data_IF_397476087979
#
_entry.id   IF_397476087979
#
_cell.length_a   1.000
_cell.length_b   1.000
_cell.length_c   1.000
_cell.angle_alpha   90.00
_cell.angle_beta   90.00
_cell.angle_gamma   90.00
#
_symmetry.space_group_name_H-M   'P 1'
#
loop_
_entity.id
_entity.type
_entity.pdbx_description
1 polymer ?
#
# COMPACT_ATOMS: atom_id res chain seq x y z
N UNK A 1 -13.48 23.05 10.15
CA UNK A 1 -13.70 21.17 10.24
C UNK A 1 -12.74 20.79 10.77
N UNK A 2 -13.27 20.02 11.34
CA UNK A 2 -12.22 19.05 12.45
C UNK A 2 -11.78 18.07 11.80
N UNK A 3 -10.14 17.77 11.72
CA UNK A 3 -9.89 17.07 11.15
C UNK A 3 -9.11 16.22 12.14
N UNK A 4 -9.51 14.73 12.04
CA UNK A 4 -9.22 13.40 13.19
C UNK A 4 -8.71 13.83 14.11
N UNK A 5 -9.65 12.74 14.96
CA UNK A 5 -8.55 12.91 16.34
C UNK A 5 -8.45 11.55 16.92
N UNK A 6 -8.28 10.57 16.13
CA UNK A 6 -7.59 9.43 16.54
C UNK A 6 -5.84 9.31 15.31
N UNK A 7 -4.90 8.94 16.08
CA UNK A 7 -3.93 8.52 15.17
C UNK A 7 -3.71 7.60 14.38
N UNK A 8 -4.91 6.81 13.90
CA UNK A 8 -4.75 6.00 12.86
C UNK A 8 -5.53 6.53 11.72
N UNK A 9 -5.99 7.38 11.97
CA UNK A 9 -7.31 8.22 10.87
C UNK A 9 -5.69 9.37 10.16
N UNK A 10 -5.01 9.81 11.11
CA UNK A 10 -3.89 10.84 11.15
C UNK A 10 -3.09 9.96 10.56
N UNK A 11 -2.78 8.96 10.17
CA UNK A 11 -1.87 8.10 9.75
C UNK A 11 -2.14 7.99 8.51
N UNK A 12 -3.49 7.65 8.07
CA UNK A 12 -3.65 7.59 6.55
C UNK A 12 -4.14 8.48 6.08
N UNK A 13 -4.00 10.00 6.83
CA UNK A 13 -4.25 10.81 6.29
C UNK A 13 -3.20 11.54 6.08
N UNK A 14 -1.63 11.45 6.55
CA UNK A 14 -0.72 11.78 6.08
C UNK A 14 -0.27 11.03 4.60
N UNK A 15 -0.90 10.10 4.02
CA UNK A 15 -0.45 9.71 2.65
C UNK A 15 -1.03 10.15 1.77
N UNK A 16 -1.21 11.57 1.86
CA UNK A 16 -1.12 12.38 1.04
C UNK A 16 0.02 13.67 1.31
N UNK A 17 0.38 13.94 0.07
CA UNK A 17 1.17 15.16 0.22
C UNK A 17 1.44 16.23 0.49
N UNK A 18 2.13 16.99 1.82
CA UNK A 18 1.91 18.40 2.40
C UNK A 18 1.18 19.37 1.02
N UNK A 19 0.16 20.23 1.80
CA UNK A 19 -0.27 21.19 0.26
C UNK A 19 -1.23 20.64 -0.41
N UNK A 20 -1.35 19.39 -0.88
CA UNK A 20 -2.30 18.64 -1.39
C UNK A 20 -3.77 18.74 -0.94
N UNK A 21 -3.93 18.79 0.59
CA UNK A 21 -5.06 18.24 1.40
C UNK A 21 -6.41 19.76 1.18
N UNK A 22 -5.75 20.54 0.62
CA UNK A 22 -7.37 21.80 0.36
C UNK A 22 -7.81 21.17 -1.04
N UNK A 23 -6.89 20.60 -1.86
CA UNK A 23 -8.02 20.19 -3.12
C UNK A 23 -8.77 19.09 -3.12
N UNK A 24 -9.09 18.28 -2.62
CA UNK A 24 -8.84 16.84 -2.06
C UNK A 24 -10.70 16.95 -2.05
N UNK A 25 -10.95 17.66 -1.75
CA UNK A 25 -12.36 17.98 -0.82
C UNK A 25 -13.72 17.19 -1.79
N UNK A 26 -13.74 17.03 -3.07
CA UNK A 26 -14.46 16.62 -4.01
C UNK A 26 -14.32 15.27 -4.49
N UNK A 27 -13.39 14.64 -3.74
CA UNK A 27 -13.01 13.32 -3.76
C UNK A 27 -12.30 12.50 -2.31
N UNK A 28 -13.22 13.47 -1.78
CA UNK A 28 -13.08 12.34 -0.36
C UNK A 28 -14.35 11.27 0.49
N UNK A 29 -13.78 9.96 0.89
CA UNK A 29 -15.01 9.28 1.43
C UNK A 29 -14.79 9.78 2.73
N UNK A 30 -16.15 9.66 2.97
CA UNK A 30 -16.46 10.11 4.08
C UNK A 30 -16.99 9.13 4.96
N UNK A 31 -16.81 8.80 6.06
CA UNK A 31 -17.63 7.59 7.28
C UNK A 31 -18.11 8.51 8.44
N UNK A 32 -19.14 7.65 9.10
CA UNK A 32 -20.34 7.76 9.95
C UNK A 32 -19.59 7.01 10.99
N UNK A 33 -19.45 7.58 12.18
CA UNK A 33 -20.00 6.52 13.53
C UNK A 33 -20.52 7.08 14.49
N UNK A 34 -21.39 6.84 15.37
CA UNK A 34 -22.11 6.86 16.09
C UNK A 34 -21.69 6.32 17.44
N UNK A 35 -20.66 5.57 17.67
CA UNK A 35 -20.10 5.02 18.72
C UNK A 35 -20.57 3.90 18.85
N UNK A 36 -21.77 2.95 17.90
CA UNK A 36 -21.73 1.91 18.52
C UNK A 36 -20.55 0.72 17.99
N UNK A 37 -19.96 -0.08 19.00
CA UNK A 37 -18.72 -0.76 19.11
C UNK A 37 -18.91 -2.08 19.71
N UNK A 38 -18.63 -2.93 18.62
CA UNK A 38 -18.89 -4.50 19.23
C UNK A 38 -17.47 -5.41 19.79
N UNK A 39 -17.48 -5.43 20.98
CA UNK A 39 -16.43 -6.39 21.48
C UNK A 39 -16.74 -7.80 21.41
N UNK A 40 -15.71 -8.41 20.80
CA UNK A 40 -15.45 -9.86 20.54
C UNK A 40 -14.07 -10.72 21.37
N UNK A 41 -13.95 -11.78 21.57
CA UNK A 41 -13.29 -12.38 22.25
C UNK A 41 -13.84 -13.28 23.57
N UNK A 42 -12.63 -13.94 24.62
CA UNK A 42 -12.68 -14.45 25.56
C UNK A 42 -13.44 -14.43 26.74
N UNK A 43 -14.47 -14.57 27.40
CA UNK A 43 -15.64 -13.75 28.20
C UNK A 43 -14.65 -13.38 29.11
N UNK A 44 -13.69 -13.78 29.70
CA UNK A 44 -12.30 -13.53 31.31
C UNK A 44 -12.07 -11.85 30.93
N UNK A 45 -12.38 -11.43 29.08
CA UNK A 45 -11.78 -10.11 28.87
C UNK A 45 -12.55 -8.94 28.61
N UNK A 46 -13.61 -9.63 27.78
CA UNK A 46 -14.63 -9.23 27.06
C UNK A 46 -15.45 -8.16 28.46
N UNK A 47 -15.94 -8.90 29.22
CA UNK A 47 -16.01 -8.38 30.52
C UNK A 47 -15.86 -6.70 30.87
N UNK A 48 -14.35 -6.97 31.32
CA UNK A 48 -14.27 -5.62 31.61
C UNK A 48 -13.53 -4.64 30.96
N UNK A 49 -13.09 -4.97 29.62
CA UNK A 49 -13.60 -4.28 27.97
C UNK A 49 -14.29 -3.76 28.11
N UNK A 50 -15.23 -4.32 27.67
CA UNK A 50 -16.72 -3.38 27.89
C UNK A 50 -17.32 -2.42 28.57
N UNK A 51 -17.32 -2.75 29.84
CA UNK A 51 -17.65 -1.79 31.15
C UNK A 51 -16.62 -0.60 31.11
N UNK A 52 -15.35 -0.77 30.54
CA UNK A 52 -14.49 0.47 30.28
C UNK A 52 -15.09 0.93 28.86
N UNK A 53 -15.04 0.56 27.61
CA UNK A 53 -15.81 1.04 26.49
C UNK A 53 -16.99 1.85 26.97
N UNK A 54 -17.83 1.49 27.54
CA UNK A 54 -19.22 1.51 27.35
C UNK A 54 -19.74 2.89 28.63
N UNK A 55 -18.56 3.64 29.16
CA UNK A 55 -18.53 4.88 29.57
C UNK A 55 -18.26 5.80 28.50
N UNK A 56 -18.00 5.61 27.06
CA UNK A 56 -18.38 6.94 26.11
C UNK A 56 -19.03 6.24 25.16
N UNK A 57 -19.09 4.63 24.76
CA UNK A 57 -19.09 4.30 23.58
C UNK A 57 -20.71 3.54 23.64
N UNK A 58 -21.44 3.13 22.83
CA UNK A 58 -22.55 1.92 23.14
C UNK A 58 -22.11 0.52 22.89
N UNK A 59 -21.69 -0.40 23.76
CA UNK A 59 -21.11 -1.49 23.35
C UNK A 59 -22.35 -2.80 23.47
N UNK A 60 -22.22 -3.06 22.17
CA UNK A 60 -22.64 -5.05 22.10
C UNK A 60 -21.04 -5.56 22.40
N UNK A 61 -21.25 -6.76 23.72
CA UNK A 61 -20.23 -7.41 23.70
C UNK A 61 -20.44 -8.78 23.55
N UNK A 62 -20.16 -9.76 22.97
CA UNK A 62 -20.07 -10.97 23.08
C UNK A 62 -18.97 -12.19 23.32
N UNK A 63 -19.16 -12.62 24.59
CA UNK A 63 -18.53 -13.33 25.36
C UNK A 63 -18.06 -14.89 24.35
N UNK A 64 -16.60 -15.35 23.65
CA UNK A 64 -16.80 -16.91 23.45
C UNK A 64 -16.94 -17.81 24.59
N UNK A 65 -18.61 -17.95 24.30
CA UNK A 65 -19.17 -19.54 24.56
C UNK A 65 -20.06 -19.65 24.72
N UNK A 66 -21.39 -20.83 24.39
CA UNK A 66 -22.68 -20.42 24.41
C UNK A 66 -23.44 -19.77 23.21
N UNK A 67 -24.45 -20.41 23.41
CA UNK A 67 -26.02 -19.74 22.84
C UNK A 67 -26.47 -18.14 23.29
N UNK A 68 -26.30 -17.48 22.00
CA UNK A 68 -26.79 -16.30 22.42
C UNK A 68 -28.25 -16.51 23.61
N UNK A 69 -27.59 -15.69 24.73
CA UNK A 69 -28.53 -15.77 26.41
C UNK A 69 -28.62 -14.51 26.01
N UNK A 70 -30.17 -13.96 26.16
CA UNK A 70 -31.12 -12.15 26.00
C UNK A 70 -30.93 -11.65 27.72
N UNK A 71 -30.52 -12.10 28.82
CA UNK A 71 -30.56 -11.47 29.59
C UNK A 71 -30.84 -10.24 30.19
N UNK A 72 -29.56 -9.90 29.31
CA UNK A 72 -28.93 -8.06 29.39
C UNK A 72 -29.00 -7.21 28.04
N UNK A 73 -29.76 -7.08 27.27
CA UNK A 73 -29.92 -6.75 26.22
C UNK A 73 -30.25 -5.58 26.02
N UNK A 74 -30.82 -4.99 26.67
CA UNK A 74 -30.93 -3.45 27.24
C UNK A 74 -30.01 -2.38 27.93
N UNK A 75 -29.24 -2.87 28.60
CA UNK A 75 -27.81 -2.43 29.28
C UNK A 75 -26.96 -1.91 28.67
N UNK A 76 -26.01 -0.97 29.07
CA UNK A 76 -24.62 -0.67 28.11
C UNK A 76 -23.68 -1.07 29.30
N UNK A 77 -22.84 -1.93 28.71
CA UNK A 77 -22.95 -2.94 27.85
C UNK A 77 -23.94 -3.92 27.60
N UNK A 78 -24.38 -4.23 26.73
CA UNK A 78 -24.83 -5.20 26.30
C UNK A 78 -23.94 -6.55 26.14
N UNK A 79 -24.54 -7.68 26.72
CA UNK A 79 -23.68 -8.35 26.79
C UNK A 79 -24.34 -10.07 26.14
N UNK A 80 -23.76 -10.42 25.13
CA UNK A 80 -24.05 -12.11 24.83
C UNK A 80 -23.22 -12.91 25.29
N UNK A 81 -23.60 -13.91 25.28
CA UNK A 81 -22.72 -15.45 24.94
C UNK A 81 -23.36 -16.08 23.51
N UNK A 82 -21.78 -15.89 22.95
CA UNK A 82 -22.22 -15.86 21.23
C UNK A 82 -20.56 -16.45 20.73
N UNK A 83 -20.74 -17.39 19.70
CA UNK A 83 -19.22 -16.92 19.09
C UNK A 83 -19.40 -16.52 17.63
N UNK A 84 -18.83 -16.00 17.59
CA UNK A 84 -18.66 -14.60 16.23
C UNK A 84 -17.71 -15.93 15.23
N UNK A 85 -18.76 -15.92 14.15
CA UNK A 85 -17.93 -16.58 13.16
C UNK A 85 -17.29 -15.77 12.04
N UNK A 86 -18.04 -14.33 11.73
CA UNK A 86 -17.13 -13.83 10.78
C UNK A 86 -17.87 -12.19 10.86
N UNK A 87 -16.78 -11.30 10.94
CA UNK A 87 -16.75 -9.71 10.67
C UNK A 87 -16.45 -9.22 9.50
N UNK A 88 -17.43 -8.31 9.13
CA UNK A 88 -16.87 -7.55 7.76
C UNK A 88 -17.10 -6.22 7.84
N UNK A 89 -16.39 -5.37 7.14
CA UNK A 89 -16.75 -4.02 7.04
C UNK A 89 -15.80 -3.09 7.07
N UNK A 90 -15.98 -2.28 7.52
CA UNK A 90 -14.89 -0.47 7.61
C UNK A 90 -15.75 0.15 8.73
N UNK A 91 -14.86 1.56 9.54
CA UNK A 91 -15.51 2.53 10.57
C UNK A 91 -17.22 2.78 9.70
N UNK A 92 -17.77 2.78 10.87
CA UNK A 92 -19.22 2.99 10.44
C UNK A 92 -20.22 1.89 9.92
N UNK A 93 -19.55 1.08 9.28
CA UNK A 93 -20.47 -0.14 8.52
C UNK A 93 -19.77 -1.49 8.50
N UNK A 94 -19.61 -1.55 9.98
CA UNK A 94 -19.31 -3.45 10.01
C UNK A 94 -20.56 -4.19 10.27
N UNK A 95 -20.52 -5.51 9.36
CA UNK A 95 -21.37 -6.81 10.00
C UNK A 95 -20.64 -7.68 10.61
N UNK A 96 -21.58 -8.59 11.32
CA UNK A 96 -20.76 -9.28 12.36
C UNK A 96 -22.20 -10.88 12.28
N UNK A 97 -21.61 -11.57 12.09
CA UNK A 97 -22.44 -12.78 11.80
C UNK A 97 -22.05 -13.45 13.46
N UNK A 98 -23.08 -14.78 13.76
CA UNK A 98 -22.73 -15.56 15.43
C UNK A 98 -23.29 -17.14 14.73
N UNK A 99 -22.77 -18.16 15.37
CA UNK A 99 -23.15 -19.14 15.52
C UNK A 99 -24.47 -19.26 16.35
N UNK A 100 -25.64 -19.68 15.50
CA UNK A 100 -26.72 -20.21 16.10
C UNK A 100 -26.85 -21.49 16.29
N UNK A 101 -28.09 -21.96 16.62
CA UNK A 101 -28.99 -23.19 16.93
C UNK A 101 -29.36 -23.89 15.22
N UNK A 102 -29.60 -23.06 14.29
CA UNK A 102 -30.22 -23.39 13.08
C UNK A 102 -29.64 -22.66 11.76
N UNK A 103 -28.33 -22.32 12.60
CA UNK A 103 -27.96 -21.28 11.01
C UNK A 103 -27.48 -20.02 11.95
N UNK A 104 -26.73 -19.33 11.18
CA UNK A 104 -25.56 -17.82 11.64
C UNK A 104 -26.63 -17.03 11.96
N UNK A 105 -26.54 -15.94 12.80
CA UNK A 105 -26.73 -15.18 13.21
C UNK A 105 -26.30 -14.19 13.11
N UNK A 106 -27.45 -13.31 12.16
CA UNK A 106 -26.97 -11.42 12.49
C UNK A 106 -26.53 -10.43 13.46
N UNK A 107 -25.65 -10.36 13.82
CA UNK A 107 -25.61 -9.52 15.03
C UNK A 107 -26.16 -7.73 14.61
N UNK A 108 -26.08 -7.93 13.58
CA UNK A 108 -26.54 -6.78 13.41
C UNK A 108 -28.39 -6.20 14.12
N UNK A 109 -29.14 -7.54 14.55
CA UNK A 109 -29.99 -7.49 15.01
C UNK A 109 -29.73 -7.04 16.57
N UNK A 110 -28.65 -6.90 17.21
CA UNK A 110 -28.08 -6.43 18.81
C UNK A 110 -27.28 -5.14 18.38
N UNK A 111 -27.37 -4.18 17.18
CA UNK A 111 -26.73 -3.47 17.45
C UNK A 111 -27.54 -1.98 17.70
N UNK A 112 -26.46 -1.22 18.31
CA UNK A 112 -27.25 -0.25 19.17
C UNK A 112 -27.64 1.33 18.19
N UNK A 113 -26.94 0.46 16.43
CA UNK A 113 -27.41 1.11 15.70
C UNK A 113 -29.33 1.03 14.91
N UNK A 114 -29.91 1.60 14.60
CA UNK A 114 -30.74 1.23 13.79
C UNK A 114 -30.69 0.49 12.35
N UNK A 115 -29.70 0.79 11.51
CA UNK A 115 -29.25 0.09 10.27
C UNK A 115 -28.89 -1.31 10.49
N UNK A 116 -28.42 -1.94 11.66
CA UNK A 116 -27.88 -2.82 11.81
C UNK A 116 -26.67 -2.93 11.83
N UNK A 117 -25.85 -1.91 11.72
CA UNK A 117 -24.30 -1.72 11.43
C UNK A 117 -23.59 -1.79 13.13
N UNK A 118 -22.70 -2.41 12.64
CA UNK A 118 -21.74 -1.20 13.87
C UNK A 118 -20.75 -0.22 13.31
N UNK A 119 -20.34 0.64 14.16
CA UNK A 119 -19.74 1.56 13.69
C UNK A 119 -17.92 1.23 13.71
N UNK A 120 -17.58 0.37 15.37
CA UNK A 120 -16.90 -0.23 15.46
C UNK A 120 -16.90 -1.45 15.96
N UNK A 121 -15.46 -2.25 15.86
CA UNK A 121 -14.79 -3.40 16.46
C UNK A 121 -13.85 -3.70 17.04
N UNK A 122 -14.13 -4.03 18.78
CA UNK A 122 -12.50 -4.33 19.22
C UNK A 122 -12.63 -5.67 19.35
N UNK A 123 -11.71 -6.49 18.69
CA UNK A 123 -11.72 -8.16 18.63
C UNK A 123 -10.11 -8.82 19.33
N UNK A 124 -10.83 -9.28 20.47
CA UNK A 124 -9.54 -10.22 21.81
C UNK A 124 -9.41 -10.88 20.99
N UNK A 125 -9.98 -11.65 20.18
CA UNK A 125 -10.05 -13.34 19.64
C UNK A 125 -7.98 -13.07 19.10
N UNK A 126 -7.34 -14.19 19.00
CA UNK A 126 -6.18 -14.70 18.76
C UNK A 126 -6.27 -16.26 17.95
N UNK A 127 -6.37 -16.46 16.42
CA UNK A 127 -6.06 -14.99 15.80
C UNK A 127 -7.32 -14.31 15.43
N UNK A 128 -7.35 -12.92 15.04
CA UNK A 128 -8.23 -11.95 14.56
C UNK A 128 -9.12 -12.69 13.45
N UNK A 129 -10.44 -12.59 14.18
CA UNK A 129 -11.71 -12.66 12.65
C UNK A 129 -11.06 -11.78 11.26
N UNK A 130 -11.20 -11.00 11.16
CA UNK A 130 -10.06 -10.32 9.91
C UNK A 130 -9.07 -10.51 9.78
N UNK A 131 -8.75 -11.64 8.81
CA UNK A 131 -7.14 -11.63 8.21
C UNK A 131 -6.26 -10.81 7.49
N UNK A 132 -6.90 -10.00 6.61
CA UNK A 132 -6.13 -8.88 6.28
C UNK A 132 -5.04 -8.14 7.31
N UNK A 133 -4.03 -8.49 6.27
CA UNK A 133 -2.76 -7.53 6.59
C UNK A 133 -2.92 -6.18 7.60
N UNK A 134 -3.34 -5.35 6.96
CA UNK A 134 -3.89 -4.25 7.09
C UNK A 134 -5.42 -3.97 7.57
N UNK A 135 -5.46 -3.61 8.68
CA UNK A 135 -7.08 -3.79 9.12
C UNK A 135 -7.84 -2.39 8.71
N UNK A 136 -9.31 -2.72 8.43
CA UNK A 136 -10.11 -1.52 8.09
C UNK A 136 -9.94 -0.41 9.41
N UNK A 137 -10.38 1.18 9.27
CA UNK A 137 -10.36 2.05 10.00
C UNK A 137 -11.60 1.37 10.96
N UNK A 138 -11.64 1.77 12.22
CA UNK A 138 -12.43 1.27 13.32
C UNK A 138 -12.40 -0.37 13.71
N UNK A 139 -11.32 -1.25 13.19
CA UNK A 139 -11.95 -2.90 13.62
C UNK A 139 -10.06 -2.85 13.96
N UNK A 140 -9.52 -3.14 15.88
CA UNK A 140 -8.86 -3.19 16.40
C UNK A 140 -8.27 -4.27 16.83
N UNK A 141 -7.86 -5.39 16.69
CA UNK A 141 -7.27 -6.43 17.12
C UNK A 141 -6.08 -6.85 18.40
N UNK A 142 -6.52 -6.25 19.63
CA UNK A 142 -5.32 -6.31 20.12
C UNK A 142 -5.01 -7.90 21.01
N UNK A 143 -5.84 -8.51 20.62
CA UNK A 143 -6.09 -10.07 21.12
C UNK A 143 -5.89 -9.91 22.90
N UNK A 144 -5.51 -10.25 23.80
CA UNK A 144 -5.21 -10.27 25.11
C UNK A 144 -3.81 -9.50 26.07
N UNK A 145 -3.51 -8.56 25.04
CA UNK A 145 -2.51 -8.12 25.57
C UNK A 145 -3.15 -6.71 25.99
N UNK A 146 -3.00 -6.80 27.81
CA UNK A 146 -3.26 -5.59 28.15
C UNK A 146 -3.20 -4.21 27.52
N UNK A 147 -1.70 -3.78 27.39
CA UNK A 147 -1.36 -2.42 27.02
C UNK A 147 -1.84 -2.26 25.42
N UNK A 148 -1.82 -3.01 24.70
CA UNK A 148 -1.98 -3.36 23.55
C UNK A 148 -3.81 -2.91 23.46
N UNK A 149 -4.62 -3.69 23.99
CA UNK A 149 -5.89 -3.05 24.61
C UNK A 149 -6.12 -1.76 25.04
N UNK A 150 -5.24 -1.05 26.07
CA UNK A 150 -5.23 0.25 26.74
C UNK A 150 -5.17 1.48 25.39
N UNK A 151 -4.27 0.66 24.64
CA UNK A 151 -3.68 1.85 23.17
C UNK A 151 -5.28 1.50 22.54
N UNK A 152 -5.32 0.82 21.91
CA UNK A 152 -6.46 0.13 21.36
C UNK A 152 -8.07 0.99 21.73
N UNK A 153 -8.43 0.77 23.48
CA UNK A 153 -9.58 1.55 23.51
C UNK A 153 -9.35 3.00 23.65
N UNK A 154 -8.17 3.65 24.08
CA UNK A 154 -8.03 5.40 24.09
C UNK A 154 -8.31 5.52 22.57
N UNK A 155 -7.91 5.25 21.45
CA UNK A 155 -8.08 5.12 19.72
C UNK A 155 -9.67 4.91 19.84
N UNK A 156 -9.90 4.21 20.09
CA UNK A 156 -11.48 3.63 19.69
C UNK A 156 -12.58 4.96 20.11
N UNK A 157 -11.94 5.44 21.00
CA UNK A 157 -13.15 6.42 21.93
C UNK A 157 -13.01 7.57 21.35
N UNK A 158 -12.05 7.80 20.25
CA UNK A 158 -11.97 9.24 19.66
C UNK A 158 -12.72 8.83 18.40
N UNK A 159 -12.90 7.79 17.53
CA UNK A 159 -14.11 7.53 16.57
C UNK A 159 -15.56 7.39 16.55
N UNK A 160 -16.07 8.92 17.22
CA UNK A 160 -16.99 9.45 17.39
C UNK A 160 -17.53 10.64 16.30
N UNK A 161 -18.63 10.77 15.20
CA UNK A 161 -18.77 11.75 14.39
C UNK A 161 -18.51 11.43 13.25
N UNK A 162 -17.81 12.30 12.12
CA UNK A 162 -17.73 12.33 10.74
C UNK A 162 -16.52 12.51 10.61
N UNK A 163 -15.72 11.51 9.46
CA UNK A 163 -14.41 11.56 9.30
C UNK A 163 -14.85 11.65 7.73
N UNK A 164 -13.35 11.85 6.98
CA UNK A 164 -13.05 11.92 5.82
C UNK A 164 -11.12 11.56 5.39
N UNK A 165 -11.33 10.40 4.74
CA UNK A 165 -9.95 9.97 3.98
C UNK A 165 -9.90 10.96 2.61
N UNK A 166 -8.98 10.79 1.60
CA UNK A 166 -8.73 10.97 0.72
C UNK A 166 -9.37 9.72 -0.53
N UNK A 167 -9.41 9.85 -1.59
CA UNK A 167 -9.31 8.86 -2.64
C UNK A 167 -7.71 8.91 -2.64
N UNK A 168 -7.44 7.76 -2.88
CA UNK A 168 -5.94 7.50 -2.95
C UNK A 168 -5.61 7.31 -4.54
N UNK A 169 -6.55 6.97 -5.37
CA UNK A 169 -6.17 6.11 -6.54
C UNK A 169 -7.46 6.38 -7.37
N UNK A 170 -6.87 6.85 -8.84
CA UNK A 170 -7.36 6.78 -10.09
C UNK A 170 -7.45 5.27 -11.06
N UNK A 171 -8.11 4.95 -11.61
CA UNK A 171 -8.39 3.90 -12.23
C UNK A 171 -9.00 4.06 -13.47
N UNK A 172 -8.57 3.28 -13.92
CA UNK A 172 -8.62 3.79 -16.16
C UNK A 172 -8.91 2.22 -16.65
N UNK A 173 -9.84 1.69 -16.93
CA UNK A 173 -10.38 0.81 -17.38
C UNK A 173 -9.73 0.02 -18.37
N UNK A 174 -9.51 0.89 -19.40
CA UNK A 174 -8.84 1.01 -20.87
C UNK A 174 -7.60 0.22 -20.84
N UNK A 175 -6.75 0.50 -19.91
CA UNK A 175 -5.37 -0.15 -19.68
C UNK A 175 -5.52 -0.66 -18.97
N UNK A 176 -6.42 -1.49 -18.39
CA UNK A 176 -6.72 -2.81 -17.49
C UNK A 176 -6.14 -4.27 -18.10
N UNK A 177 -5.38 -4.57 -18.01
CA UNK A 177 -5.07 -6.15 -18.37
C UNK A 177 -5.70 -7.22 -17.80
N UNK A 178 -6.71 -7.34 -16.88
CA UNK A 178 -7.22 -8.14 -15.98
C UNK A 178 -7.99 -9.00 -16.95
N UNK A 179 -8.92 -8.71 -18.18
CA UNK A 179 -9.34 -9.62 -19.15
C UNK A 179 -9.10 -9.16 -20.22
N UNK A 180 -9.45 -9.82 -21.24
CA UNK A 180 -10.02 -9.92 -22.47
C UNK A 180 -10.37 -11.05 -23.15
N UNK A 181 -11.38 -10.57 -24.05
CA UNK A 181 -11.98 -11.86 -24.89
C UNK A 181 -12.93 -13.28 -23.90
N UNK A 182 -13.12 -12.72 -22.63
CA UNK A 182 -13.46 -13.80 -21.68
C UNK A 182 -12.18 -14.49 -21.00
N UNK A 183 -10.81 -14.21 -21.66
CA UNK A 183 -9.72 -14.86 -20.86
C UNK A 183 -9.34 -14.01 -20.12
N UNK A 184 -9.29 -14.35 -18.38
CA UNK A 184 -8.43 -13.85 -17.34
C UNK A 184 -7.02 -13.73 -17.51
N UNK A 185 -6.38 -12.08 -17.56
CA UNK A 185 -5.22 -12.08 -17.36
C UNK A 185 -4.50 -11.71 -16.30
N UNK A 186 -4.11 -10.16 -16.08
CA UNK A 186 -3.14 -9.80 -14.78
C UNK A 186 -4.59 -9.82 -13.69
N UNK A 187 -3.60 -10.31 -12.37
CA UNK A 187 -3.98 -10.81 -11.13
C UNK A 187 -3.17 -9.73 -10.33
N UNK A 188 -2.31 -9.18 -10.38
CA UNK A 188 -1.05 -8.71 -10.12
C UNK A 188 -1.94 -7.59 -8.27
N UNK A 189 -2.54 -6.82 -9.03
CA UNK A 189 -3.73 -5.69 -8.05
C UNK A 189 -4.15 -7.27 -6.58
N UNK A 190 -4.58 -7.74 -7.09
CA UNK A 190 -6.07 -8.31 -6.25
C UNK A 190 -4.82 -9.44 -5.43
N UNK A 191 -3.62 -9.74 -5.95
CA UNK A 191 -2.58 -10.73 -4.66
C UNK A 191 -1.71 -9.46 -4.17
N UNK A 192 -1.48 -8.31 -4.20
CA UNK A 192 -0.62 -8.10 -3.62
C UNK A 192 -1.35 -6.56 -2.51
N UNK A 193 -2.97 -6.30 -2.49
CA UNK A 193 -3.31 -5.66 -1.94
C UNK A 193 -3.59 -6.08 -0.24
N UNK A 194 -2.71 -5.31 0.67
CA UNK A 194 -3.47 -5.97 2.04
C UNK A 194 -4.18 -5.01 3.00
N UNK A 195 -5.15 -4.64 2.04
CA UNK A 195 -6.71 -4.19 3.15
C UNK A 195 -7.59 -5.08 2.51
N UNK A 196 -7.01 -6.02 1.06
CA UNK A 196 -8.49 -6.68 0.81
C UNK A 196 -9.79 -6.01 -0.30
N UNK A 197 -9.29 -4.71 -0.10
CA UNK A 197 -9.95 -3.62 -1.48
C UNK A 197 -10.25 -4.10 -2.67
N UNK A 198 -9.71 -4.96 -2.94
CA UNK A 198 -9.60 -5.19 -4.81
C UNK A 198 -10.08 -6.50 -4.98
N UNK A 199 -11.56 -6.03 -5.40
CA UNK A 199 -11.82 -7.54 -6.22
C UNK A 199 -11.89 -7.71 -7.66
N UNK A 200 -12.29 -8.72 -8.30
CA UNK A 200 -12.39 -9.23 -9.70
C UNK A 200 -14.37 -8.90 -10.20
N UNK A 201 -14.54 -8.08 -10.94
CA UNK A 201 -16.20 -8.19 -11.51
C UNK A 201 -15.71 -8.14 -13.34
N UNK A 202 -16.13 -9.63 -13.52
CA UNK A 202 -15.89 -10.17 -14.58
C UNK A 202 -15.11 -9.70 -15.54
N UNK A 203 -14.70 -8.93 -16.55
CA UNK A 203 -13.84 -8.36 -17.47
C UNK A 203 -13.37 -7.23 -16.92
N UNK A 204 -13.41 -6.49 -15.64
CA UNK A 204 -12.33 -5.65 -14.65
C UNK A 204 -12.41 -5.79 -13.37
N UNK A 205 -12.08 -5.38 -12.42
CA UNK A 205 -11.44 -5.24 -10.76
C UNK A 205 -11.91 -4.17 -10.29
N UNK A 206 -12.89 -4.10 -9.93
CA UNK A 206 -13.05 -3.27 -8.19
C UNK A 206 -12.56 -2.92 -7.32
N UNK A 207 -12.58 -1.57 -6.90
CA UNK A 207 -11.63 -1.22 -5.50
C UNK A 207 -12.44 -0.14 -5.02
N UNK A 208 -12.61 -1.18 -3.77
CA UNK A 208 -13.78 -0.70 -2.20
C UNK A 208 -12.67 0.78 -1.64
N UNK A 209 -12.96 2.00 -2.16
CA UNK A 209 -12.76 2.74 -1.56
C UNK A 209 -12.85 3.50 -0.08
N UNK A 210 -13.34 2.56 0.36
CA UNK A 210 -13.39 2.50 2.09
C UNK A 210 -12.44 1.80 2.52
N UNK A 211 -12.64 0.82 1.96
CA UNK A 211 -11.24 -0.08 2.15
C UNK A 211 -9.90 0.04 2.00
N UNK A 212 -9.81 0.62 0.92
CA UNK A 212 -8.32 0.97 0.31
C UNK A 212 -8.01 2.37 1.33
N UNK A 213 -6.36 2.08 1.96
CA UNK A 213 -5.75 2.95 2.62
C UNK A 213 -4.51 3.83 2.13
N UNK A 214 -4.33 3.59 0.41
CA UNK A 214 -2.94 4.65 -0.16
C UNK A 214 -2.19 3.87 0.36
N UNK A 215 -1.86 2.45 0.51
CA UNK A 215 -0.75 1.60 0.40
C UNK A 215 0.46 1.48 -0.60
N UNK A 216 -0.60 2.07 -1.78
CA UNK A 216 0.36 2.60 -3.05
C UNK A 216 0.72 0.83 -3.97
N UNK A 217 0.35 -0.21 -2.96
CA UNK A 217 1.29 -1.68 -3.65
C UNK A 217 0.77 -2.28 -5.04
N UNK A 218 -0.98 -1.56 -4.94
CA UNK A 218 -1.76 -2.16 -6.73
C UNK A 218 -1.01 -0.90 -7.51
N UNK A 219 -0.88 0.09 -7.37
CA UNK A 219 -0.01 1.24 -8.15
C UNK A 219 1.46 0.57 -8.77
N UNK A 220 2.23 -0.04 -7.49
CA UNK A 220 3.48 -0.81 -7.98
C UNK A 220 3.59 -2.06 -9.11
N UNK A 221 2.70 -2.95 -8.22
CA UNK A 221 2.14 -4.02 -9.21
C UNK A 221 1.30 -3.81 -10.41
N UNK A 222 1.06 -2.50 -10.64
CA UNK A 222 0.29 -2.35 -11.96
C UNK A 222 1.34 -2.08 -13.48
N UNK A 223 1.33 -3.08 -14.10
CA UNK A 223 2.50 -2.56 -15.33
C UNK A 223 1.98 -2.43 -16.49
N UNK A 224 0.95 -1.98 -16.80
CA UNK A 224 -0.49 -1.13 -17.23
C UNK A 224 0.00 0.58 -17.48
N UNK A 225 0.08 0.91 -15.88
CA UNK A 225 -0.85 2.15 -15.37
C UNK A 225 -2.08 2.13 -15.39
N UNK A 226 -2.59 1.05 -15.21
CA UNK A 226 -4.27 1.23 -15.03
C UNK A 226 -4.70 1.82 -13.99
N UNK A 227 -4.32 1.54 -12.84
CA UNK A 227 -3.91 1.98 -11.57
C UNK A 227 -3.25 2.69 -10.60
N UNK A 228 -3.14 4.28 -10.74
CA UNK A 228 -2.34 5.55 -10.78
C UNK A 228 -2.59 5.84 -9.82
N UNK A 229 -2.16 6.79 -8.22
CA UNK A 229 -2.17 7.66 -7.31
C UNK A 229 -2.70 8.75 -7.45
N UNK A 230 -3.75 8.74 -6.92
CA UNK A 230 -4.30 10.40 -6.86
C UNK A 230 -3.54 11.99 -6.73
N UNK A 231 -2.65 11.86 -5.71
CA UNK A 231 -1.74 12.62 -5.09
C UNK A 231 -0.42 12.79 -3.64
N UNK A 232 0.36 12.30 -4.06
CA UNK A 232 0.51 12.97 -5.76
C UNK A 232 1.14 12.14 -6.31
N UNK A 233 1.17 12.65 -7.70
CA UNK A 233 0.80 11.97 -8.95
C UNK A 233 2.12 11.83 -9.60
N UNK A 234 2.12 10.75 -10.60
CA UNK A 234 2.76 10.25 -10.71
C UNK A 234 4.22 11.29 -11.57
N UNK A 235 3.60 12.23 -12.33
CA UNK A 235 4.49 13.99 -12.48
C UNK A 235 5.00 15.20 -11.64
N UNK A 236 4.41 14.80 -9.96
CA UNK A 236 4.70 15.37 -9.18
C UNK A 236 6.01 14.83 -8.60
N UNK A 237 5.48 12.96 -8.49
CA UNK A 237 6.92 12.33 -7.81
C UNK A 237 8.48 12.58 -8.46
N UNK A 238 7.65 12.85 -10.19
CA UNK A 238 9.31 12.80 -10.78
C UNK A 238 9.87 14.26 -11.15
N UNK A 239 8.96 15.34 -10.90
CA UNK A 239 9.09 16.62 -10.85
C UNK A 239 10.40 16.71 -9.76
N UNK A 240 9.84 16.51 -8.40
CA UNK A 240 9.93 16.68 -7.34
C UNK A 240 12.06 15.49 -7.32
N UNK A 241 11.76 14.36 -8.11
CA UNK A 241 13.09 13.68 -7.95
C UNK A 241 13.72 14.39 -8.67
N UNK A 242 13.76 14.95 -9.93
CA UNK A 242 14.68 15.67 -10.98
C UNK A 242 14.79 16.84 -10.29
N UNK A 243 13.98 18.00 -9.56
CA UNK A 243 14.70 18.57 -8.89
C UNK A 243 15.45 18.54 -8.23
N UNK A 244 15.31 17.30 -6.67
CA UNK A 244 16.02 17.29 -6.02
C UNK A 244 17.58 16.52 -6.37
N UNK A 245 17.33 15.69 -6.96
CA UNK A 245 18.86 15.29 -8.13
C UNK A 245 19.76 16.22 -8.71
N UNK A 246 19.03 17.10 -9.46
CA UNK A 246 19.55 18.32 -9.83
C UNK A 246 20.43 18.99 -8.99
N UNK A 247 19.57 19.96 -8.15
CA UNK A 247 20.71 20.10 -6.68
C UNK A 247 21.65 19.97 -6.16
N UNK A 248 21.93 18.35 -6.27
CA UNK A 248 22.34 17.01 -5.11
C UNK A 248 23.82 17.15 -6.43
N UNK A 249 23.79 17.38 -7.75
CA UNK A 249 24.17 16.99 -8.47
C UNK A 249 24.99 18.29 -9.41
N UNK A 250 26.16 18.76 -8.93
CA UNK A 250 26.97 19.94 -9.34
C UNK A 250 28.03 19.76 -10.40
N UNK A 251 28.45 20.80 -11.29
CA UNK A 251 29.43 20.08 -12.60
C UNK A 251 30.80 19.55 -11.48
N UNK A 252 30.80 18.70 -11.93
CA UNK A 252 32.34 17.74 -11.69
C UNK A 252 32.80 17.50 -9.67
N UNK A 253 31.22 17.32 -9.49
CA UNK A 253 30.49 16.73 -8.08
C UNK A 253 30.86 15.12 -8.32
N UNK A 254 30.30 14.24 -7.24
CA UNK A 254 30.73 13.16 -7.39
C UNK A 254 29.14 12.77 -7.13
N UNK A 255 28.41 11.39 -8.20
CA UNK A 255 27.48 11.30 -8.44
C UNK A 255 26.21 10.57 -6.62
N UNK A 256 25.53 11.71 -6.28
CA UNK A 256 24.64 11.16 -5.05
C UNK A 256 23.95 9.83 -4.90
N UNK A 257 23.98 9.14 -4.06
CA UNK A 257 23.33 8.26 -3.36
C UNK A 257 21.70 8.95 -3.39
N UNK A 258 20.12 8.26 -3.71
CA UNK A 258 19.54 8.33 -3.65
C UNK A 258 18.79 7.79 -2.45
N UNK A 259 18.26 8.16 -1.33
CA UNK A 259 17.81 7.18 -0.58
C UNK A 259 16.21 7.78 0.00
N UNK A 260 15.38 6.94 -0.59
CA UNK A 260 13.76 6.30 -0.46
C UNK A 260 13.37 6.35 0.48
N UNK A 261 12.43 6.82 1.35
CA UNK A 261 12.15 6.80 2.83
C UNK A 261 10.01 6.82 2.68
N UNK A 262 9.73 6.23 3.58
CA UNK A 262 7.85 7.11 3.81
C UNK A 262 7.93 8.35 4.85
N UNK A 263 7.44 9.48 4.05
CA UNK A 263 7.26 10.79 5.15
C UNK A 263 7.37 10.79 6.31
N UNK A 264 6.75 9.49 6.85
CA UNK A 264 6.29 9.21 8.33
C UNK A 264 7.83 8.58 9.16
N UNK A 265 8.49 8.14 8.48
CA UNK A 265 10.11 7.38 8.73
C UNK A 265 10.72 8.60 9.63
N UNK A 266 11.08 9.51 10.61
CA UNK A 266 11.95 10.21 11.09
C UNK A 266 13.68 9.63 11.11
N UNK A 267 14.09 8.24 11.27
CA UNK A 267 15.20 7.93 11.43
C UNK A 267 16.14 8.17 10.21
N UNK A 268 15.84 8.43 9.29
CA UNK A 268 16.07 8.49 7.89
C UNK A 268 17.71 9.82 8.02
N UNK A 269 17.11 10.83 8.73
CA UNK A 269 17.85 11.95 8.90
C UNK A 269 19.18 12.06 9.05
N UNK A 270 19.77 10.61 10.18
CA UNK A 270 20.49 10.57 10.74
C UNK A 270 21.22 9.02 9.86
N UNK A 271 20.64 8.60 9.14
CA UNK A 271 21.30 7.46 8.19
C UNK A 271 22.25 8.19 7.51
N UNK A 272 21.81 9.22 6.44
CA UNK A 272 22.36 10.78 5.52
C UNK A 272 23.33 10.97 5.88
N UNK A 273 24.06 11.11 7.06
CA UNK A 273 25.35 11.73 7.77
C UNK A 273 26.12 10.95 8.10
N UNK A 274 26.08 9.56 7.79
CA UNK A 274 26.70 8.69 8.13
C UNK A 274 27.85 7.99 7.29
N UNK A 275 27.94 8.64 5.74
CA UNK A 275 28.36 7.82 4.57
C UNK A 275 29.01 9.00 3.76
N UNK A 276 30.13 8.07 3.43
CA UNK A 276 31.70 9.13 2.80
C UNK A 276 31.06 9.80 1.53
N UNK A 277 29.71 9.81 0.92
CA UNK A 277 29.22 10.35 -0.33
C UNK A 277 27.91 11.03 -0.54
N UNK A 278 28.35 12.00 -1.33
CA UNK A 278 26.66 12.68 -0.92
C UNK A 278 25.50 11.74 -1.45
N UNK A 279 24.70 12.28 -0.14
CA UNK A 279 23.26 11.48 -0.14
C UNK A 279 22.12 12.35 0.41
N UNK A 280 21.38 12.15 -0.70
CA UNK A 280 19.74 12.77 -0.99
C UNK A 280 18.68 11.81 -0.61
N UNK A 281 18.19 12.42 0.57
CA UNK A 281 16.44 12.12 1.00
C UNK A 281 16.07 12.54 0.01
N UNK A 282 14.67 11.54 -0.07
CA UNK A 282 13.46 11.52 -0.79
C UNK A 282 12.58 10.79 -0.24
N UNK A 283 11.56 11.84 0.66
CA UNK A 283 10.38 11.27 1.36
C UNK A 283 9.65 10.77 0.49
N UNK A 284 8.38 9.90 0.37
CA UNK A 284 7.22 9.31 -0.12
C UNK A 284 6.11 8.87 0.54
N UNK A 285 4.87 9.17 0.65
CA UNK A 285 3.51 9.08 1.53
C UNK A 285 3.50 7.85 1.17
N UNK A 286 3.95 7.11 0.74
CA UNK A 286 3.76 5.71 0.70
C UNK A 286 4.93 4.71 -0.17
N UNK A 287 5.63 3.94 0.25
CA UNK A 287 6.92 3.39 -0.50
C UNK A 287 6.80 2.96 -1.39
N UNK A 288 5.87 2.06 -1.87
CA UNK A 288 5.47 1.15 -3.00
C UNK A 288 5.10 2.58 -4.14
N UNK A 289 5.15 3.65 -3.96
CA UNK A 289 5.18 4.74 -4.96
C UNK A 289 6.22 5.25 -5.73
N UNK A 290 7.12 4.64 -5.02
CA UNK A 290 8.70 4.66 -5.81
C UNK A 290 9.22 3.03 -5.64
N UNK A 291 8.40 2.63 -7.17
CA UNK A 291 8.90 1.76 -7.96
C UNK A 291 9.87 1.62 -9.14
N UNK A 292 9.65 0.78 -10.01
CA UNK A 292 11.18 0.80 -10.75
C UNK A 292 11.51 1.94 -11.79
N UNK A 293 10.14 2.53 -11.87
CA UNK A 293 10.10 3.66 -12.93
C UNK A 293 10.85 4.97 -12.42
N UNK A 294 10.54 5.24 -10.75
CA UNK A 294 11.68 5.89 -9.98
C UNK A 294 13.13 5.58 -10.07
N UNK A 295 13.27 4.62 -9.53
CA UNK A 295 14.65 3.81 -9.42
C UNK A 295 15.39 4.27 -10.60
N UNK A 296 14.89 3.58 -11.89
CA UNK A 296 15.36 3.91 -13.34
C UNK A 296 15.77 5.25 -13.77
N UNK A 297 14.50 6.17 -13.40
CA UNK A 297 14.95 7.35 -13.69
C UNK A 297 15.84 8.07 -12.47
N UNK A 298 15.84 7.65 -11.69
CA UNK A 298 17.13 8.25 -10.59
C UNK A 298 18.60 7.71 -11.29
N UNK A 299 18.69 6.60 -11.54
CA UNK A 299 19.98 6.20 -12.28
C UNK A 299 20.33 7.09 -13.03
N UNK A 300 19.15 7.37 -14.28
CA UNK A 300 19.44 7.88 -15.51
C UNK A 300 19.66 9.31 -15.43
N UNK A 301 19.07 10.10 -14.44
CA UNK A 301 19.71 11.16 -13.90
C UNK A 301 21.08 11.51 -13.08
N UNK A 302 21.93 10.49 -13.13
CA UNK A 302 23.05 10.61 -12.25
C UNK A 302 23.40 9.75 -10.90
N UNK A 303 22.31 9.36 -10.39
CA UNK A 303 22.28 9.23 -9.01
C UNK A 303 23.24 7.81 -9.24
N UNK A 304 24.07 7.95 -8.02
CA UNK A 304 24.95 6.44 -7.95
C UNK A 304 24.41 4.63 -7.56
N UNK A 305 23.63 5.36 -6.62
CA UNK A 305 22.71 4.39 -6.21
C UNK A 305 21.34 4.93 -5.75
N UNK A 306 20.58 3.99 -6.01
CA UNK A 306 19.08 4.04 -5.32
C UNK A 306 18.81 2.58 -3.78
N UNK A 307 18.43 3.38 -2.63
CA UNK A 307 18.11 2.31 -1.68
C UNK A 307 16.63 3.13 -1.46
N UNK A 308 15.73 2.19 -1.08
CA UNK A 308 14.59 2.08 -0.47
C UNK A 308 14.87 1.82 0.76
N UNK A 309 14.20 2.40 2.00
CA UNK A 309 14.06 1.99 3.39
C UNK A 309 13.04 1.55 3.32
N UNK A 310 12.42 0.42 3.91
CA UNK A 310 11.27 -0.10 4.20
C UNK A 310 10.65 0.08 5.45
N UNK A 311 10.12 0.82 5.79
CA UNK A 311 9.31 0.49 7.29
C UNK A 311 9.25 -0.99 7.93
N UNK A 312 9.11 -1.06 9.12
CA UNK A 312 9.08 -2.22 10.01
C UNK A 312 8.10 -2.74 9.63
N UNK A 313 6.99 -1.69 9.98
CA UNK A 313 5.01 -2.46 9.93
C UNK A 313 4.78 -2.16 8.50
N UNK A 314 5.72 -2.47 7.32
CA UNK A 314 5.23 -2.74 6.20
C UNK A 314 4.67 -3.73 6.22
N UNK A 315 3.41 -4.29 5.30
CA UNK A 315 2.95 -5.56 5.36
C UNK A 315 3.58 -6.24 4.11
N UNK A 316 3.78 -7.39 4.39
CA UNK A 316 4.55 -8.93 3.69
C UNK A 316 4.26 -8.37 2.49
N UNK A 317 2.98 -8.28 1.49
CA UNK A 317 3.23 -8.44 0.52
C UNK A 317 3.32 -7.39 -0.36
N UNK A 318 3.35 -6.36 0.44
CA UNK A 318 4.05 -5.13 -0.20
C UNK A 318 5.62 -5.44 0.08
N UNK A 319 6.12 -5.99 0.70
CA UNK A 319 7.46 -6.09 0.65
C UNK A 319 8.14 -6.97 0.15
N UNK A 320 7.16 -7.94 -0.32
CA UNK A 320 7.54 -8.95 -1.57
C UNK A 320 7.48 -8.69 -2.86
N UNK A 321 6.42 -7.48 -3.22
CA UNK A 321 6.26 -7.34 -4.36
C UNK A 321 7.56 -5.94 -4.61
N UNK A 322 8.17 -5.38 -3.66
CA UNK A 322 8.70 -4.43 -3.74
C UNK A 322 10.58 -4.92 -4.21
N UNK A 323 10.39 -6.49 -3.70
CA UNK A 323 11.79 -7.14 -3.66
C UNK A 323 12.10 -8.00 -5.07
N UNK A 324 10.37 -8.44 -5.30
CA UNK A 324 10.27 -8.75 -6.70
C UNK A 324 11.03 -7.68 -7.84
N UNK A 325 10.34 -6.69 -7.52
CA UNK A 325 10.51 -5.35 -8.49
C UNK A 325 11.85 -4.87 -8.52
N UNK A 326 12.34 -5.16 -7.75
CA UNK A 326 13.88 -4.69 -7.37
C UNK A 326 14.66 -5.94 -8.19
N UNK A 327 14.17 -7.00 -8.18
CA UNK A 327 15.35 -8.29 -8.48
C UNK A 327 15.19 -8.48 -9.93
N UNK A 328 13.92 -7.94 -10.82
CA UNK A 328 13.68 -7.54 -11.69
C UNK A 328 14.43 -6.45 -12.71
N UNK A 329 14.50 -5.09 -11.61
CA UNK A 329 15.28 -4.16 -12.15
C UNK A 329 16.94 -4.48 -11.87
N UNK A 330 17.66 -5.10 -10.87
CA UNK A 330 18.53 -5.46 -10.98
C UNK A 330 19.77 -6.49 -12.46
N UNK A 331 18.44 -7.69 -12.16
CA UNK A 331 18.81 -8.33 -13.75
C UNK A 331 19.04 -7.50 -15.10
N UNK A 332 18.29 -6.54 -14.93
CA UNK A 332 18.03 -5.65 -16.10
C UNK A 332 19.16 -4.90 -16.24
N UNK A 333 19.56 -3.94 -15.09
CA UNK A 333 20.85 -3.19 -14.64
C UNK A 333 22.28 -4.28 -15.34
N UNK A 334 22.45 -5.62 -14.67
CA UNK A 334 23.26 -6.46 -15.02
C UNK A 334 23.37 -6.88 -16.58
N UNK A 335 22.31 -6.62 -16.83
CA UNK A 335 22.54 -6.84 -18.74
C UNK A 335 22.97 -5.60 -19.40
N UNK A 336 22.55 -4.34 -18.71
CA UNK A 336 23.56 -3.37 -19.07
C UNK A 336 25.04 -3.16 -19.22
N UNK A 337 25.59 -4.18 -18.27
CA UNK A 337 26.36 -4.17 -17.90
C UNK A 337 27.42 -3.47 -16.51
N UNK A 338 26.26 -3.40 -15.84
CA UNK A 338 25.75 -2.21 -14.71
C UNK A 338 25.79 -3.17 -13.50
N UNK A 339 26.20 -3.06 -12.03
CA UNK A 339 25.90 -3.44 -11.02
C UNK A 339 24.91 -3.82 -10.91
N UNK A 340 24.10 -4.73 -10.11
CA UNK A 340 22.88 -4.59 -9.69
C UNK A 340 22.31 -3.99 -8.40
N UNK A 341 23.41 -3.84 -7.51
CA UNK A 341 23.20 -3.72 -6.25
C UNK A 341 22.96 -1.85 -6.49
N UNK A 342 23.27 -1.32 -7.56
CA UNK A 342 22.66 0.88 -7.60
C UNK A 342 21.34 0.47 -7.11
N UNK A 343 20.45 -0.90 -7.31
CA UNK A 343 18.89 -0.62 -6.30
C UNK A 343 19.09 -1.75 -5.69
N UNK A 344 18.99 -1.15 -4.40
CA UNK A 344 19.11 -1.81 -3.33
C UNK A 344 17.87 -1.43 -1.99
N UNK A 345 17.15 -2.76 -1.48
CA UNK A 345 16.25 -2.68 -1.11
C UNK A 345 16.40 -3.19 0.58
N UNK A 346 16.56 -2.18 1.61
CA UNK A 346 16.71 -2.49 3.17
C UNK A 346 15.92 -2.28 4.25
N UNK A 347 15.70 -3.09 4.91
CA UNK A 347 15.22 -2.51 6.41
C UNK A 347 15.39 -1.66 7.37
N UNK A 348 14.44 -0.77 7.57
CA UNK A 348 14.76 0.24 8.54
C UNK A 348 16.09 0.99 8.39
N UNK A 349 16.99 1.19 9.10
CA UNK A 349 18.16 1.70 9.32
C UNK A 349 19.44 0.81 9.04
N UNK A 350 18.82 -0.40 8.45
CA UNK A 350 20.25 -1.22 8.31
C UNK A 350 21.57 -0.65 7.16
N UNK A 351 22.76 -1.07 8.05
CA UNK A 351 24.00 -0.58 7.13
C UNK A 351 23.71 -0.13 5.36
N UNK A 352 23.94 0.73 4.75
CA UNK A 352 24.24 0.82 3.26
C UNK A 352 25.46 0.67 2.89
N UNK A 353 25.73 -1.25 1.91
CA UNK A 353 26.91 -0.98 1.32
C UNK A 353 27.27 -0.40 0.81
N UNK A 354 28.64 0.17 0.61
CA UNK A 354 28.83 1.29 -0.65
C UNK A 354 28.79 0.28 -2.26
N UNK A 355 27.90 0.81 -2.84
CA UNK A 355 28.00 0.25 -4.07
C UNK A 355 29.75 1.20 -5.14
N UNK A 356 30.88 0.84 -5.48
CA UNK A 356 31.73 1.61 -5.45
C UNK A 356 31.74 1.64 -7.17
N UNK A 357 30.59 1.10 -8.07
CA UNK A 357 30.88 1.22 -9.54
C UNK A 357 30.97 2.89 -9.72
N UNK A 358 31.17 3.18 -10.84
CA UNK A 358 31.50 5.09 -11.04
C UNK A 358 31.78 5.67 -10.12
N UNK A 359 33.33 5.96 -10.08
CA UNK A 359 34.10 6.79 -10.01
C UNK A 359 34.34 7.66 -10.96
N UNK A 360 33.14 8.29 -11.70
CA UNK A 360 32.60 9.07 -12.88
C UNK A 360 32.33 10.23 -11.88
N UNK A 361 32.86 11.70 -12.95
CA UNK A 361 32.31 12.96 -12.21
C UNK A 361 30.93 12.59 -13.14
N UNK A 362 29.74 13.35 -12.52
CA UNK A 362 28.37 13.60 -12.65
C UNK A 362 28.27 14.14 -14.37
N UNK A 363 29.10 13.72 -15.33
CA UNK A 363 29.48 14.58 -16.47
C UNK A 363 28.95 14.19 -17.56
N UNK A 364 27.55 12.84 -17.43
CA UNK A 364 26.38 12.71 -18.48
C UNK A 364 25.38 13.17 -17.86
N UNK A 365 25.15 14.42 -17.01
CA UNK A 365 23.54 14.79 -17.42
C UNK A 365 23.41 15.00 -18.56
N UNK A 366 22.72 14.24 -19.47
CA UNK A 366 21.60 14.87 -20.56
C UNK A 366 20.37 15.18 -19.58
N UNK A 367 19.66 16.47 -20.11
CA UNK A 367 18.90 16.63 -19.31
C UNK A 367 17.70 15.49 -20.06
N UNK A 368 17.41 14.91 -18.65
CA UNK A 368 16.09 13.98 -18.83
C UNK A 368 14.78 14.49 -18.96
N UNK A 369 13.69 14.24 -20.44
CA UNK A 369 12.78 14.70 -20.22
C UNK A 369 12.20 13.75 -20.64
N UNK A 370 11.34 13.40 -19.37
CA UNK A 370 9.80 12.69 -19.71
C UNK A 370 9.00 13.30 -20.01
N UNK A 371 8.53 12.24 -21.31
CA UNK A 371 7.56 12.81 -21.93
C UNK A 371 6.30 11.87 -21.89
N UNK A 372 6.41 10.72 -20.92
CA UNK A 372 5.66 9.52 -20.95
C UNK A 372 3.85 9.78 -20.23
N UNK A 373 2.93 9.53 -20.37
CA UNK A 373 1.67 10.09 -19.61
C UNK A 373 1.81 8.51 -18.73
N UNK A 374 2.63 7.68 -18.85
CA UNK A 374 2.51 6.38 -18.11
C UNK A 374 3.52 5.96 -17.36
N UNK A 375 3.67 4.96 -16.20
CA UNK A 375 5.02 4.55 -15.25
C UNK A 375 5.50 3.74 -16.13
N UNK A 376 4.64 3.05 -16.98
CA UNK A 376 5.49 2.06 -18.41
C UNK A 376 6.63 3.23 -19.01
N UNK A 377 6.09 4.39 -19.42
CA UNK A 377 6.74 5.30 -20.74
C UNK A 377 8.08 5.50 -19.89
N UNK A 378 7.80 5.88 -18.50
CA UNK A 378 9.00 6.62 -17.63
C UNK A 378 10.10 6.04 -17.77
N UNK A 379 9.45 4.54 -17.03
CA UNK A 379 10.52 3.03 -16.99
C UNK A 379 11.04 3.06 -18.50
N UNK A 380 10.97 2.84 -19.40
CA UNK A 380 11.06 2.90 -20.45
C UNK A 380 12.24 3.76 -21.32
N UNK A 381 11.85 5.30 -21.01
CA UNK A 381 12.83 6.46 -21.38
C UNK A 381 14.19 6.05 -20.15
N UNK A 382 13.63 5.47 -19.16
CA UNK A 382 15.00 5.87 -18.23
C UNK A 382 15.55 4.82 -18.86
N UNK A 383 15.32 3.56 -19.29
CA UNK A 383 15.94 2.08 -19.50
C UNK A 383 16.87 2.83 -20.61
N UNK A 384 16.25 3.25 -21.69
CA UNK A 384 16.96 3.70 -23.20
C UNK A 384 17.75 4.76 -22.74
N UNK A 385 17.79 5.76 -21.83
CA UNK A 385 18.93 6.78 -21.06
C UNK A 385 19.97 5.37 -20.88
N UNK A 386 19.97 5.04 -20.13
CA UNK A 386 21.14 3.72 -19.21
C UNK A 386 21.50 2.84 -20.67
N UNK A 387 20.81 2.68 -21.27
CA UNK A 387 21.32 1.52 -22.83
C UNK A 387 22.28 2.62 -23.50
N UNK A 388 21.73 4.16 -23.83
CA UNK A 388 22.80 4.91 -24.69
C UNK A 388 23.72 5.34 -23.61
N UNK A 389 23.96 5.36 -22.53
CA UNK A 389 25.10 5.36 -21.71
C UNK A 389 26.02 3.92 -21.75
N UNK A 390 25.41 3.07 -21.69
CA UNK A 390 26.29 1.80 -21.59
C UNK A 390 26.85 1.70 -22.64
N UNK A 391 26.14 1.78 -24.02
CA UNK A 391 26.19 1.89 -25.53
C UNK A 391 27.73 2.98 -25.68
N UNK A 392 27.72 4.17 -25.30
CA UNK A 392 28.77 4.89 -25.12
C UNK A 392 30.01 4.71 -24.67
N UNK A 393 29.93 3.96 -23.83
CA UNK A 393 31.15 3.52 -22.46
C UNK A 393 31.73 1.86 -23.48
N UNK A 394 31.16 1.41 -24.63
CA UNK A 394 31.37 0.18 -25.31
C UNK A 394 30.88 -0.78 -24.75
N UNK A 395 30.38 -0.51 -23.64
CA UNK A 395 29.36 -1.75 -23.45
C UNK A 395 28.24 -2.88 -24.62
N UNK A 396 28.67 -3.94 -24.81
CA UNK A 396 27.87 -4.62 -25.46
C UNK A 396 27.14 -5.19 -24.43
N UNK A 397 26.08 -5.06 -25.06
CA UNK A 397 24.50 -5.92 -24.16
C UNK A 397 23.91 -7.01 -25.09
N UNK A 398 22.87 -7.95 -24.40
CA UNK A 398 22.95 -8.70 -24.90
C UNK A 398 20.98 -8.85 -25.74
N UNK A 399 21.41 -9.62 -26.58
CA UNK A 399 20.01 -9.21 -27.34
C UNK A 399 18.92 -9.80 -26.14
N UNK A 400 18.66 -10.44 -25.66
CA UNK A 400 17.55 -11.08 -24.58
C UNK A 400 17.88 -11.15 -23.29
N UNK A 401 17.43 -10.91 -22.22
CA UNK A 401 17.69 -11.26 -21.07
C UNK A 401 16.97 -11.77 -20.61
N UNK A 402 17.18 -13.36 -19.88
CA UNK A 402 16.16 -14.06 -18.70
C UNK A 402 15.47 -13.16 -17.25
N UNK A 403 14.27 -12.77 -17.55
CA UNK A 403 13.98 -12.35 -16.13
C UNK A 403 13.38 -13.20 -15.24
N UNK A 404 12.59 -12.87 -13.91
CA UNK A 404 12.20 -13.90 -13.13
C UNK A 404 10.58 -14.24 -14.03
N UNK A 405 10.23 -15.14 -13.04
CA UNK A 405 8.89 -15.43 -13.79
C UNK A 405 7.84 -14.85 -13.33
N UNK A 406 8.11 -13.85 -12.28
CA UNK A 406 6.70 -12.88 -11.69
C UNK A 406 6.94 -11.86 -12.63
N UNK A 407 8.14 -11.14 -13.42
CA UNK A 407 8.29 -9.79 -14.66
C UNK A 407 7.19 -9.52 -15.39
N UNK A 408 6.76 -8.29 -15.18
CA UNK A 408 5.61 -8.05 -15.81
C UNK A 408 5.79 -7.64 -17.28
N UNK A 409 7.18 -7.87 -17.90
CA UNK A 409 7.34 -7.67 -18.93
C UNK A 409 7.45 -9.73 -20.12
N UNK A 410 7.42 -9.38 -20.88
CA UNK A 410 7.45 -10.95 -21.94
C UNK A 410 7.67 -10.69 -22.96
N UNK A 411 7.75 -11.77 -23.79
CA UNK A 411 7.16 -12.29 -25.60
C UNK A 411 5.71 -13.02 -25.50
N UNK A 412 5.25 -12.80 -26.04
CA UNK A 412 4.05 -13.29 -26.94
C UNK A 412 4.32 -14.74 -27.51
N UNK A 413 4.48 -16.11 -27.38
CA UNK A 413 4.52 -16.92 -28.16
C UNK A 413 3.40 -17.62 -29.02
N UNK A 414 2.99 -17.01 -30.50
CA UNK A 414 2.03 -17.57 -31.04
C UNK A 414 2.01 -18.67 -31.57
N UNK A 415 1.09 -19.69 -31.54
CA UNK A 415 0.41 -20.87 -32.36
C UNK A 415 0.02 -20.09 -33.61
N UNK A 416 0.66 -20.46 -34.73
CA UNK A 416 -0.15 -19.58 -36.26
C UNK A 416 -0.70 -20.71 -36.57
N UNK A 417 -1.12 -22.00 -36.43
CA UNK A 417 -2.30 -22.87 -36.60
C UNK A 417 -3.72 -22.59 -36.01
N UNK A 418 -3.17 -22.27 -34.69
CA UNK A 418 -4.47 -21.91 -33.76
C UNK A 418 -4.87 -20.59 -33.31
N UNK A 419 -4.14 -19.49 -33.75
CA UNK A 419 -4.39 -18.05 -33.53
C UNK A 419 -5.74 -17.75 -34.42
N UNK A 420 -6.83 -17.32 -33.44
CA UNK A 420 -8.02 -16.55 -34.28
C UNK A 420 -7.74 -15.00 -34.16
N UNK A 421 -7.01 -14.69 -34.36
CA UNK A 421 -6.36 -13.08 -34.53
C UNK A 421 -7.51 -12.26 -33.88
N UNK A 422 -7.92 -12.59 -32.52
CA UNK A 422 -8.81 -11.98 -31.93
C UNK A 422 -8.17 -10.98 -30.50
N UNK A 423 -6.92 -10.63 -30.99
CA UNK A 423 -5.66 -9.74 -30.43
C UNK A 423 -6.00 -10.24 -29.04
N UNK A 424 -6.08 -10.80 -28.30
CA UNK A 424 -6.39 -11.11 -26.90
C UNK A 424 -4.54 -11.63 -26.10
N UNK A 425 -4.08 -11.99 -26.98
CA UNK A 425 -2.96 -12.43 -26.06
C UNK A 425 -1.49 -11.55 -26.43
N UNK A 426 -1.77 -10.41 -27.12
CA UNK A 426 -1.07 -8.88 -27.12
C UNK A 426 -1.87 -8.20 -26.42
N UNK A 427 -2.65 -7.58 -25.98
CA UNK A 427 -3.96 -6.88 -25.20
C UNK A 427 -3.31 -7.40 -23.76
N UNK A 428 -3.22 -8.75 -23.28
CA UNK A 428 -3.20 -9.22 -21.84
C UNK A 428 -1.42 -9.51 -21.73
N UNK A 429 -0.78 -9.53 -22.48
CA UNK A 429 0.74 -9.30 -22.23
C UNK A 429 1.56 -7.94 -22.36
#
# INVERSE_FOLDING_TARGET
MSIASGTDMARVLARTAPGLQASIVNESIRFESRGAVLVIGPGQYVTSVAARLAVSLRVLACATSGEISQTDLHDNPSLLSCRVTAVKGYLGRFTATAQGKDGNIDLGLFSANRDGFFDLVLDLNSPPLLSTAVKPLGYYAPGTDSAAIDVAIAELTTFTGSFWKPRFYNFNAELCAHSAQGVVGCTRCLNVCPTGAISSLAETISIDSNLCQGCATCVLACPTGAIAYTAPSLVDIHKRLATILAEAVGPGCEAPQLLIYEDTDQSVGECLGTVDRPSVGFAVPAIALAGPDVWIAALARGSAQVIASLPADLPESTRGELKAQAEVAQAVLAALGDVAERITIIDGTQPIARVTRHDGLAQQSHPVVFRGATKRDVLFAGLEQLQNSAAADGIVMPASVELSANAPFGTVEVNPHSCTLCMACTYLC
#
